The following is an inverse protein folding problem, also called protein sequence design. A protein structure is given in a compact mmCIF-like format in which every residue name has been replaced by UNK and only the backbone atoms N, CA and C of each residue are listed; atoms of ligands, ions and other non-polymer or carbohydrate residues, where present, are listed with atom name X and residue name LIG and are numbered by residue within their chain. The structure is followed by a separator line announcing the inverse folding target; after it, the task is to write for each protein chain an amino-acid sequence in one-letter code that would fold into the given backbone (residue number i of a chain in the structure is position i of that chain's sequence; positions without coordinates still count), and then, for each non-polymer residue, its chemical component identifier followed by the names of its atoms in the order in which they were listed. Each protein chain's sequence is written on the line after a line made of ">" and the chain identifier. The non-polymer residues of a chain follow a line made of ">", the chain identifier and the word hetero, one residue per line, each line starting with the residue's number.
data_IF_020300759836
#
_entry.id   IF_020300759836
#
_cell.length_a   1.000
_cell.length_b   1.000
_cell.length_c   1.000
_cell.angle_alpha   90.00
_cell.angle_beta   90.00
_cell.angle_gamma   90.00
#
_symmetry.space_group_name_H-M   'P 1'
#
loop_
_entity.id
_entity.type
_entity.pdbx_description
1 polymer ?
#
# COMPACT_ATOMS: atom_id res chain seq x y z
N UNK A 1 13.02 16.73 53.90
CA UNK A 1 14.87 15.84 54.40
C UNK A 1 14.94 16.04 53.02
N UNK A 2 15.82 16.88 52.20
CA UNK A 2 17.44 16.60 52.26
C UNK A 2 17.79 16.16 51.44
N UNK A 3 18.96 16.34 50.18
CA UNK A 3 19.40 17.93 49.81
C UNK A 3 19.46 17.29 48.33
N UNK A 4 19.32 18.38 47.56
CA UNK A 4 20.40 20.17 47.29
C UNK A 4 21.81 19.41 46.79
N UNK A 5 21.98 19.58 45.61
CA UNK A 5 22.48 21.21 44.62
C UNK A 5 24.00 20.63 44.40
N UNK A 6 24.41 21.05 43.16
CA UNK A 6 25.40 21.68 42.66
C UNK A 6 25.30 21.88 40.96
N UNK A 7 25.21 23.91 40.94
CA UNK A 7 25.52 24.02 39.75
C UNK A 7 26.98 24.46 39.85
N UNK A 8 27.46 25.15 38.73
CA UNK A 8 28.88 25.83 38.59
C UNK A 8 29.44 25.25 38.29
N UNK A 9 31.19 25.48 37.11
CA UNK A 9 30.99 26.66 36.12
C UNK A 9 31.52 26.75 35.01
N UNK A 10 31.30 27.54 34.07
CA UNK A 10 31.50 27.83 32.94
C UNK A 10 33.57 27.71 32.73
N UNK A 11 34.02 27.85 31.99
CA UNK A 11 35.36 27.73 31.33
C UNK A 11 36.18 28.77 29.91
N UNK A 12 35.96 29.74 29.46
CA UNK A 12 36.75 30.40 28.42
C UNK A 12 37.92 29.59 28.48
N UNK A 13 38.27 29.29 26.92
CA UNK A 13 39.71 29.71 26.35
C UNK A 13 39.41 30.12 24.69
N UNK A 14 39.38 31.07 24.36
CA UNK A 14 40.75 32.27 24.18
C UNK A 14 40.85 31.83 22.84
N UNK A 15 40.62 32.55 22.08
CA UNK A 15 41.21 32.93 20.55
C UNK A 15 42.81 32.61 20.13
N UNK A 16 43.25 31.84 19.08
CA UNK A 16 44.43 32.34 18.47
C UNK A 16 43.59 32.69 16.77
N UNK A 17 44.39 34.02 16.37
CA UNK A 17 44.25 34.27 15.31
C UNK A 17 45.72 34.52 14.37
N UNK A 18 45.20 34.29 13.16
CA UNK A 18 46.56 35.16 12.28
C UNK A 18 47.31 34.18 11.57
N UNK A 19 48.14 34.43 10.23
CA UNK A 19 47.69 35.62 9.61
C UNK A 19 47.82 35.10 7.97
N UNK A 20 47.10 36.40 7.21
CA UNK A 20 46.81 36.34 5.60
C UNK A 20 47.89 36.19 4.93
N UNK A 21 47.94 35.86 3.72
CA UNK A 21 48.72 36.40 2.38
C UNK A 21 47.28 36.66 1.47
N UNK A 22 47.27 37.81 0.95
CA UNK A 22 46.77 38.61 -0.39
C UNK A 22 47.59 38.01 -1.37
N UNK A 23 47.25 37.56 -2.58
CA UNK A 23 47.37 38.81 -3.99
C UNK A 23 46.95 37.89 -5.01
N UNK A 24 46.42 38.27 -6.31
CA UNK A 24 46.05 37.96 -7.71
C UNK A 24 47.19 38.99 -8.28
N UNK A 25 46.83 39.08 -9.81
CA UNK A 25 45.89 38.24 -10.98
C UNK A 25 46.58 38.03 -12.46
N UNK A 26 45.81 37.16 -13.24
CA UNK A 26 46.16 37.79 -14.36
C UNK A 26 45.32 37.28 -15.33
N UNK A 27 44.51 38.06 -16.52
CA UNK A 27 44.03 37.30 -17.95
C UNK A 27 45.05 37.71 -18.76
N UNK A 28 44.65 37.02 -20.29
CA UNK A 28 45.09 37.79 -20.98
C UNK A 28 43.69 37.68 -22.15
N UNK A 29 43.84 38.92 -23.17
CA UNK A 29 42.81 39.39 -23.95
C UNK A 29 43.07 38.29 -25.21
N UNK A 30 41.86 38.77 -26.08
CA UNK A 30 41.80 39.36 -27.41
C UNK A 30 42.67 39.07 -28.36
N UNK A 31 42.30 37.89 -29.59
CA UNK A 31 42.77 38.19 -30.70
C UNK A 31 41.08 38.14 -31.98
N UNK A 32 41.36 39.38 -32.57
CA UNK A 32 40.44 39.99 -33.56
C UNK A 32 40.76 38.69 -34.63
N UNK A 33 40.07 37.73 -35.34
CA UNK A 33 40.32 37.37 -36.65
C UNK A 33 39.17 37.48 -37.23
N UNK A 34 39.08 38.38 -38.35
CA UNK A 34 37.98 38.43 -39.57
C UNK A 34 37.54 37.76 -40.06
N UNK A 35 36.18 36.97 -40.10
CA UNK A 35 35.87 36.81 -41.54
C UNK A 35 33.91 37.25 -41.25
N UNK A 36 33.61 37.26 -42.84
CA UNK A 36 32.53 37.82 -43.12
C UNK A 36 31.25 36.73 -42.82
N UNK A 37 29.88 37.59 -42.50
CA UNK A 37 28.81 36.53 -42.16
C UNK A 37 28.17 35.86 -43.20
N UNK A 38 28.41 34.42 -43.19
CA UNK A 38 27.34 33.74 -44.46
C UNK A 38 26.46 33.12 -43.37
N UNK A 39 25.16 33.55 -43.77
CA UNK A 39 23.78 33.18 -43.17
C UNK A 39 23.84 31.57 -43.87
N UNK A 40 23.78 30.92 -42.48
CA UNK A 40 22.99 29.54 -42.74
C UNK A 40 21.79 28.93 -43.52
N UNK A 41 20.95 28.74 -43.75
CA UNK A 41 19.53 28.12 -44.22
C UNK A 41 19.09 27.28 -43.15
N UNK A 42 17.70 27.86 -42.59
CA UNK A 42 17.15 26.76 -41.78
C UNK A 42 17.01 25.58 -42.64
N UNK A 43 17.35 24.96 -41.46
CA UNK A 43 16.87 22.96 -42.00
C UNK A 43 15.42 23.26 -41.76
N UNK A 44 14.81 22.36 -42.89
CA UNK A 44 13.62 22.00 -43.00
C UNK A 44 13.12 20.71 -41.50
N UNK A 45 11.52 21.23 -41.50
CA UNK A 45 11.17 20.40 -40.61
C UNK A 45 11.24 18.83 -40.97
N UNK A 46 11.97 18.24 -39.97
CA UNK A 46 11.45 16.61 -39.84
C UNK A 46 10.44 16.60 -39.48
N UNK A 47 9.90 15.52 -39.64
CA UNK A 47 8.38 14.84 -39.16
C UNK A 47 8.30 15.06 -37.77
N UNK A 48 7.70 15.26 -37.18
CA UNK A 48 7.61 15.31 -35.66
C UNK A 48 7.30 14.30 -35.45
N UNK A 49 8.11 13.92 -34.80
CA UNK A 49 8.50 11.89 -33.83
C UNK A 49 7.42 12.18 -32.98
N UNK A 50 6.05 11.66 -32.94
CA UNK A 50 4.99 11.50 -31.67
C UNK A 50 6.08 9.99 -30.63
N UNK A 51 6.93 10.94 -29.80
CA UNK A 51 7.46 10.30 -28.71
C UNK A 51 5.73 10.30 -28.12
N UNK A 52 5.34 8.64 -27.79
CA UNK A 52 4.78 8.58 -27.41
C UNK A 52 5.16 7.71 -26.39
N UNK A 53 5.45 8.45 -25.09
CA UNK A 53 6.13 8.33 -23.75
C UNK A 53 4.91 7.08 -23.27
N UNK A 54 5.86 5.39 -23.66
CA UNK A 54 4.73 4.32 -23.26
C UNK A 54 5.63 3.89 -22.52
N UNK A 55 4.92 3.09 -21.49
CA UNK A 55 5.37 1.87 -20.54
C UNK A 55 6.06 0.69 -21.77
N UNK A 56 6.95 0.33 -21.62
CA UNK A 56 7.01 -0.14 -22.76
C UNK A 56 8.20 -1.31 -22.46
N UNK A 57 8.38 -1.93 -20.96
CA UNK A 57 9.00 -2.77 -20.70
C UNK A 57 8.03 -4.21 -20.01
N UNK A 58 6.92 -3.83 -20.04
CA UNK A 58 6.05 -5.08 -19.20
C UNK A 58 5.50 -5.21 -20.31
N UNK A 59 3.97 -6.02 -19.91
CA UNK A 59 2.70 -6.80 -20.74
C UNK A 59 2.07 -5.88 -20.26
N UNK A 60 1.65 -4.91 -20.63
CA UNK A 60 0.87 -3.66 -20.87
C UNK A 60 -0.21 -4.27 -21.39
N UNK A 61 -1.40 -5.06 -20.53
CA UNK A 61 -2.87 -4.78 -21.19
C UNK A 61 -3.88 -3.50 -21.01
N UNK A 62 -4.38 -3.23 -21.55
CA UNK A 62 -4.86 -2.01 -22.04
C UNK A 62 -6.26 -2.49 -21.49
N UNK A 63 -6.66 -1.89 -20.35
CA UNK A 63 -7.86 -1.67 -20.29
C UNK A 63 -9.21 -1.14 -20.71
N UNK A 64 -10.36 -1.32 -20.91
CA UNK A 64 -11.56 -0.36 -21.48
C UNK A 64 -11.70 0.99 -20.59
N UNK A 65 -11.69 2.44 -20.72
CA UNK A 65 -12.00 2.93 -19.79
C UNK A 65 -13.53 3.89 -19.42
N UNK A 66 -14.36 2.96 -19.84
CA UNK A 66 -15.58 3.21 -19.85
C UNK A 66 -15.90 2.72 -18.54
N UNK A 67 -15.37 1.84 -17.97
CA UNK A 67 -15.64 1.59 -16.36
C UNK A 67 -15.64 2.46 -15.21
N UNK A 68 -14.52 2.86 -15.04
CA UNK A 68 -13.94 4.41 -14.92
C UNK A 68 -14.82 5.81 -15.02
N UNK A 69 -16.00 5.67 -15.92
CA UNK A 69 -16.98 6.41 -16.00
C UNK A 69 -17.56 6.57 -14.65
N UNK A 70 -18.39 5.14 -14.31
CA UNK A 70 -19.93 4.71 -13.60
C UNK A 70 -19.03 4.04 -11.84
N UNK A 71 -18.17 3.44 -12.61
CA UNK A 71 -17.74 3.34 -11.20
C UNK A 71 -16.58 3.34 -9.75
N UNK A 72 -16.92 4.08 -8.87
CA UNK A 72 -16.20 4.03 -7.75
C UNK A 72 -15.30 2.84 -6.99
N UNK A 73 -14.82 1.75 -7.49
CA UNK A 73 -14.14 1.00 -6.64
C UNK A 73 -13.01 0.85 -6.44
N UNK A 74 -12.39 0.65 -5.38
CA UNK A 74 -11.01 -0.12 -5.15
C UNK A 74 -10.70 -0.90 -6.56
N UNK A 75 -11.63 -2.39 -6.82
CA UNK A 75 -11.84 -2.95 -7.69
C UNK A 75 -11.43 -3.00 -8.94
N UNK A 76 -11.47 -1.75 -9.43
CA UNK A 76 -11.11 -0.68 -10.20
C UNK A 76 -9.79 -0.65 -10.75
N UNK A 77 -9.43 -0.34 -9.86
CA UNK A 77 -7.79 0.37 -9.93
C UNK A 77 -6.66 -0.94 -8.82
N UNK A 78 -7.40 -1.77 -8.57
CA UNK A 78 -6.49 -3.22 -8.13
C UNK A 78 -7.08 -4.42 -8.90
N UNK A 79 -6.52 -5.12 -9.48
CA UNK A 79 -7.06 -6.67 -9.59
C UNK A 79 -5.86 -7.54 -9.45
N UNK A 80 -6.41 -8.48 -9.37
CA UNK A 80 -5.77 -10.52 -9.60
C UNK A 80 -6.31 -10.61 -10.21
N UNK A 81 -5.22 -10.83 -11.52
CA UNK A 81 -5.51 -11.55 -12.66
C UNK A 81 -4.95 -13.10 -12.74
N UNK A 82 -5.60 -13.85 -13.17
CA UNK A 82 -5.36 -15.46 -13.09
C UNK A 82 -5.20 -15.55 -14.26
N UNK A 83 -3.65 -15.96 -14.69
CA UNK A 83 -3.13 -16.26 -15.93
C UNK A 83 -2.54 -18.11 -15.67
N UNK A 84 -3.83 -18.69 -15.88
CA UNK A 84 -3.72 -20.30 -15.82
C UNK A 84 -2.70 -20.63 -14.44
N UNK A 85 -1.15 -20.87 -15.51
CA UNK A 85 0.11 -21.00 -14.33
C UNK A 85 0.75 -20.71 -13.58
N UNK A 86 0.05 -19.09 -13.94
CA UNK A 86 0.78 -18.20 -12.89
C UNK A 86 -0.54 -16.82 -12.30
N UNK A 87 -0.76 -15.94 -11.69
CA UNK A 87 -0.99 -15.30 -10.77
C UNK A 87 -0.60 -13.77 -10.53
N UNK A 88 -1.36 -12.51 -11.05
CA UNK A 88 -0.71 -11.31 -11.15
C UNK A 88 -1.47 -10.62 -10.37
N UNK A 89 -0.64 -9.60 -9.11
CA UNK A 89 -1.25 -8.72 -8.58
C UNK A 89 -1.21 -7.47 -9.81
N UNK A 90 -2.07 -6.48 -10.09
CA UNK A 90 -1.66 -5.24 -11.03
C UNK A 90 -2.55 -4.19 -10.46
N UNK A 91 -2.05 -2.99 -10.43
CA UNK A 91 -2.57 -1.71 -10.25
C UNK A 91 -2.73 -1.28 -11.40
N UNK A 92 -3.73 -0.03 -11.16
CA UNK A 92 -3.89 0.68 -12.74
C UNK A 92 -3.42 2.57 -12.63
N UNK A 93 -2.82 2.81 -13.81
CA UNK A 93 -2.89 4.33 -14.09
C UNK A 93 -3.81 4.43 -14.87
N UNK A 94 -4.45 5.36 -14.36
CA UNK A 94 -5.93 5.88 -15.34
C UNK A 94 -5.64 7.62 -15.61
N UNK A 95 -5.49 7.28 -17.29
CA UNK A 95 -5.58 8.45 -17.93
C UNK A 95 -6.14 9.39 -17.77
N UNK A 96 -6.38 10.25 -17.39
CA UNK A 96 -7.45 11.59 -17.31
C UNK A 96 -7.61 12.56 -18.16
N UNK A 97 -8.64 13.30 -19.03
CA UNK A 97 -8.51 14.27 -20.22
C UNK A 97 -9.90 15.40 -20.34
N UNK A 98 -9.38 16.41 -20.96
CA UNK A 98 -10.77 17.37 -20.78
C UNK A 98 -11.98 16.82 -21.97
N UNK A 99 -12.84 16.79 -21.46
CA UNK A 99 -13.56 16.40 -21.95
C UNK A 99 -14.23 17.16 -23.40
N UNK A 100 -14.62 16.32 -24.60
CA UNK A 100 -15.11 17.69 -26.08
C UNK A 100 -16.15 18.49 -25.89
N UNK A 101 -16.18 19.67 -25.89
CA UNK A 101 -15.06 20.37 -26.46
C UNK A 101 -13.68 21.38 -25.59
N UNK A 102 -14.05 21.01 -24.76
CA UNK A 102 -12.83 21.86 -23.61
C UNK A 102 -11.62 21.44 -23.83
N UNK A 103 -11.37 19.93 -23.98
CA UNK A 103 -10.13 19.30 -24.48
C UNK A 103 -9.01 20.45 -26.11
N UNK A 104 -10.22 20.89 -26.58
CA UNK A 104 -10.16 21.78 -27.70
C UNK A 104 -8.77 23.29 -26.73
N UNK A 105 -9.25 23.58 -25.97
CA UNK A 105 -8.67 24.36 -25.39
C UNK A 105 -7.60 24.23 -24.78
N UNK A 106 -7.36 22.95 -24.00
CA UNK A 106 -6.36 21.74 -23.29
C UNK A 106 -5.96 20.95 -23.63
N UNK A 107 -5.47 20.74 -24.60
CA UNK A 107 -4.92 19.86 -25.74
C UNK A 107 -4.11 19.03 -24.88
N UNK A 108 -3.21 19.75 -24.34
CA UNK A 108 -1.94 18.67 -23.61
C UNK A 108 -2.53 18.52 -22.52
N UNK A 109 -3.18 19.26 -21.90
CA UNK A 109 -3.51 18.57 -20.46
C UNK A 109 -4.20 17.51 -20.00
N UNK A 110 -3.25 16.29 -19.30
CA UNK A 110 -3.37 14.99 -19.00
C UNK A 110 -3.20 14.92 -17.27
N UNK A 111 -4.02 14.34 -16.85
CA UNK A 111 -4.25 13.64 -15.48
C UNK A 111 -4.29 12.47 -15.06
N UNK A 112 -3.19 12.24 -14.87
CA UNK A 112 -3.01 10.71 -14.77
C UNK A 112 -2.90 10.05 -12.91
N UNK A 113 -4.24 9.23 -12.92
CA UNK A 113 -4.41 8.55 -11.57
C UNK A 113 -3.23 7.38 -11.57
N UNK A 114 -2.18 7.35 -10.39
CA UNK A 114 -1.26 6.12 -10.77
C UNK A 114 -1.61 5.47 -9.32
N UNK A 115 -2.36 4.35 -9.51
CA UNK A 115 -2.76 3.86 -8.25
C UNK A 115 -1.35 2.80 -7.73
N UNK A 116 -0.94 2.90 -6.54
CA UNK A 116 0.10 2.19 -6.21
C UNK A 116 -0.30 1.04 -4.47
N UNK A 117 0.77 0.02 -5.11
CA UNK A 117 1.11 -0.80 -2.95
C UNK A 117 1.93 -0.60 -2.72
N UNK A 118 2.12 -0.27 -1.17
CA UNK A 118 2.97 -0.47 -0.67
C UNK A 118 4.51 -1.42 -0.81
N UNK A 119 4.09 -2.71 -0.93
CA UNK A 119 4.85 -3.74 -1.10
C UNK A 119 4.57 -4.55 -2.13
N UNK A 120 5.69 -4.35 -3.04
CA UNK A 120 5.65 -4.91 -4.49
C UNK A 120 6.93 -5.30 -4.61
N UNK A 121 6.85 -5.82 -6.17
CA UNK A 121 8.36 -6.54 -6.30
C UNK A 121 9.24 -5.41 -6.70
N UNK A 122 10.52 -5.36 -7.03
CA UNK A 122 11.38 -4.20 -7.00
C UNK A 122 11.21 -3.48 -8.62
N UNK A 123 10.81 -4.37 -9.30
CA UNK A 123 10.40 -4.17 -10.66
C UNK A 123 9.29 -3.38 -10.86
N UNK A 124 8.36 -3.51 -10.04
CA UNK A 124 7.17 -2.75 -9.98
C UNK A 124 7.65 -1.04 -9.68
N UNK A 125 8.02 -0.87 -8.49
CA UNK A 125 8.78 0.22 -8.35
C UNK A 125 9.61 0.99 -8.79
N UNK A 126 10.56 0.50 -9.74
CA UNK A 126 11.21 0.76 -11.43
C UNK A 126 10.55 1.45 -12.48
N UNK A 127 9.16 0.60 -12.75
CA UNK A 127 8.39 0.61 -13.45
C UNK A 127 7.67 2.07 -13.41
N UNK A 128 7.08 2.26 -12.16
CA UNK A 128 6.52 3.41 -11.87
C UNK A 128 7.71 4.34 -11.82
N UNK A 129 8.65 4.83 -11.35
CA UNK A 129 9.63 5.94 -11.57
C UNK A 129 9.99 5.75 -12.95
N UNK A 130 10.50 5.19 -13.81
CA UNK A 130 10.91 5.25 -14.85
C UNK A 130 9.37 5.50 -16.21
N UNK A 131 8.04 5.16 -16.03
CA UNK A 131 7.06 5.77 -16.15
C UNK A 131 6.75 7.54 -15.57
N UNK A 132 6.87 7.42 -14.12
CA UNK A 132 7.17 8.91 -13.75
C UNK A 132 7.90 9.92 -13.91
N UNK A 133 9.04 9.82 -14.66
CA UNK A 133 10.22 10.50 -15.03
C UNK A 133 9.06 11.62 -15.85
N UNK A 134 8.20 11.60 -16.93
CA UNK A 134 8.20 12.59 -18.41
C UNK A 134 7.11 13.50 -17.49
N UNK A 135 6.71 13.08 -16.38
CA UNK A 135 5.84 14.04 -15.50
C UNK A 135 6.48 15.37 -15.75
N UNK A 136 5.13 16.60 -15.49
CA UNK A 136 5.75 17.74 -15.70
C UNK A 136 5.56 17.68 -13.92
N UNK A 137 4.66 17.15 -13.37
CA UNK A 137 4.44 17.20 -11.58
C UNK A 137 3.89 15.98 -11.50
N UNK A 138 4.84 15.25 -10.13
CA UNK A 138 3.78 14.04 -9.23
C UNK A 138 3.48 14.46 -7.71
N UNK A 139 2.13 14.70 -7.53
CA UNK A 139 1.66 14.63 -6.53
C UNK A 139 1.65 13.31 -5.58
N UNK A 140 2.15 13.45 -4.73
CA UNK A 140 2.16 11.57 -3.88
C UNK A 140 1.84 12.08 -2.34
N UNK A 141 1.31 10.61 -2.17
CA UNK A 141 0.72 10.56 -0.81
C UNK A 141 1.75 10.33 0.24
N UNK A 142 1.63 10.79 1.26
CA UNK A 142 2.78 10.83 2.37
C UNK A 142 2.34 11.68 3.92
N UNK A 143 1.92 10.83 5.02
CA UNK A 143 1.71 11.49 6.13
C UNK A 143 2.55 11.78 6.79
N UNK A 144 3.65 12.67 6.95
CA UNK A 144 4.96 12.92 7.68
C UNK A 144 4.72 14.04 8.66
N UNK A 145 5.22 14.40 9.44
CA UNK A 145 5.47 15.19 10.24
C UNK A 145 5.80 16.89 9.59
N UNK A 146 5.38 17.80 9.94
CA UNK A 146 5.75 19.26 9.42
C UNK A 146 7.12 19.61 8.78
N UNK A 147 7.62 19.26 10.07
CA UNK A 147 9.35 19.95 10.00
C UNK A 147 10.22 18.54 9.30
N UNK A 148 9.28 17.43 9.45
CA UNK A 148 10.17 16.35 8.32
C UNK A 148 10.12 16.59 6.62
N UNK A 149 8.75 17.27 6.25
CA UNK A 149 8.25 17.62 4.74
C UNK A 149 9.01 19.64 5.13
N UNK A 150 8.95 20.29 5.84
CA UNK A 150 9.93 21.59 5.51
C UNK A 150 11.70 20.87 5.26
N UNK A 151 11.84 19.93 6.37
CA UNK A 151 13.23 19.54 5.78
C UNK A 151 13.77 18.71 4.53
N UNK A 152 12.46 18.26 3.97
CA UNK A 152 12.89 17.61 2.85
C UNK A 152 12.47 19.08 1.09
N UNK A 153 11.30 19.81 1.76
CA UNK A 153 11.48 20.90 0.74
C UNK A 153 12.81 21.69 0.56
N UNK A 154 13.56 21.89 1.85
CA UNK A 154 14.85 22.89 2.17
C UNK A 154 15.63 21.90 3.04
N UNK A 155 17.02 21.10 2.44
CA UNK A 155 17.94 20.70 2.89
C UNK A 155 18.82 21.15 3.14
N UNK A 156 19.07 22.56 3.45
CA UNK A 156 19.63 23.90 4.13
C UNK A 156 19.28 23.78 5.07
N UNK A 157 17.73 23.53 5.46
CA UNK A 157 16.74 24.20 6.70
C UNK A 157 17.65 23.92 8.32
N UNK A 158 18.04 24.35 8.96
CA UNK A 158 18.16 23.82 10.09
C UNK A 158 17.93 23.04 10.56
N UNK A 159 18.45 21.44 10.83
CA UNK A 159 17.65 20.28 11.42
C UNK A 159 17.50 20.88 12.72
N UNK A 160 16.46 21.25 13.25
CA UNK A 160 15.81 21.40 14.99
C UNK A 160 15.79 19.76 15.47
N UNK A 161 16.92 20.02 16.68
CA UNK A 161 16.72 18.24 17.84
C UNK A 161 14.94 18.17 18.16
N UNK A 162 13.85 17.68 17.22
CA UNK A 162 12.90 17.59 17.69
C UNK A 162 12.72 16.00 17.47
N UNK A 163 11.81 16.20 18.87
CA UNK A 163 11.53 14.53 19.35
C UNK A 163 10.57 13.80 18.07
N UNK A 164 11.82 12.59 17.13
CA UNK A 164 10.59 11.69 15.68
C UNK A 164 9.55 11.31 16.56
N UNK A 165 8.23 11.85 15.84
CA UNK A 165 7.49 10.78 16.16
C UNK A 165 7.19 9.71 16.19
N UNK A 166 7.41 8.81 17.10
CA UNK A 166 7.30 7.46 17.78
C UNK A 166 6.73 6.30 16.77
N UNK A 167 5.86 6.85 16.55
CA UNK A 167 4.58 5.46 15.96
C UNK A 167 4.52 5.50 14.55
N UNK A 168 5.13 6.52 13.42
CA UNK A 168 5.53 5.97 12.05
C UNK A 168 6.77 4.82 12.27
N UNK A 169 7.90 5.04 13.03
CA UNK A 169 8.76 4.53 13.16
C UNK A 169 8.67 2.42 13.27
N UNK A 170 7.07 2.99 13.75
CA UNK A 170 6.83 1.51 14.10
C UNK A 170 6.20 0.64 12.71
N UNK A 171 4.77 1.29 12.17
CA UNK A 171 4.65 0.78 11.50
C UNK A 171 5.28 0.84 10.13
N UNK A 172 6.19 1.62 9.91
CA UNK A 172 7.16 1.31 8.96
C UNK A 172 7.85 -0.03 9.10
N UNK A 173 8.67 -0.09 10.25
CA UNK A 173 9.23 -1.31 10.40
C UNK A 173 8.34 -2.64 10.75
N UNK A 174 6.94 -3.05 10.56
CA UNK A 174 6.33 -3.42 10.60
C UNK A 174 5.84 -3.83 9.05
N UNK A 175 6.15 -3.02 8.19
CA UNK A 175 6.06 -3.45 6.30
C UNK A 175 6.84 -3.50 5.68
N UNK A 176 8.64 -2.93 6.56
CA UNK A 176 9.21 -3.97 6.17
C UNK A 176 9.62 -5.27 6.25
N UNK A 177 8.99 -5.63 7.40
CA UNK A 177 9.18 -7.19 8.08
C UNK A 177 7.78 -7.80 7.30
N UNK A 178 7.00 -7.37 6.65
CA UNK A 178 6.01 -8.05 5.75
C UNK A 178 6.40 -8.04 4.51
N UNK A 179 7.34 -6.81 3.89
CA UNK A 179 7.64 -7.55 2.29
C UNK A 179 8.69 -8.56 2.47
N UNK A 180 10.04 -8.19 3.78
CA UNK A 180 10.71 -9.65 3.53
C UNK A 180 10.44 -11.00 3.59
N UNK A 181 9.22 -11.15 4.33
CA UNK A 181 8.36 -12.46 4.79
C UNK A 181 8.04 -12.97 3.47
N UNK A 182 7.18 -12.05 2.71
CA UNK A 182 6.98 -12.34 0.98
C UNK A 182 7.71 -11.97 0.21
N UNK A 183 9.33 -11.58 0.49
CA UNK A 183 10.17 -11.85 -0.82
C UNK A 183 9.82 -10.63 -1.67
N UNK A 184 9.26 -9.16 -1.12
CA UNK A 184 9.35 -8.32 -1.80
C UNK A 184 9.89 -6.81 -1.30
N UNK A 185 9.78 -6.15 -1.68
CA UNK A 185 10.14 -4.49 -1.51
C UNK A 185 8.60 -3.49 -1.20
N UNK A 186 9.72 -2.64 -0.45
CA UNK A 186 8.66 -1.33 0.26
C UNK A 186 8.70 0.03 -0.03
N UNK A 187 7.77 0.61 -0.84
CA UNK A 187 7.92 1.56 -1.43
C UNK A 187 9.07 2.75 -1.01
N UNK A 188 8.95 3.16 -0.05
CA UNK A 188 9.92 4.58 0.54
C UNK A 188 11.09 4.36 0.65
N UNK A 189 11.54 3.02 0.00
CA UNK A 189 12.86 2.48 0.08
C UNK A 189 13.05 2.25 -1.48
N UNK A 190 12.09 2.39 -1.83
CA UNK A 190 12.59 2.31 -3.78
C UNK A 190 12.04 3.35 -4.67
N UNK A 191 11.35 4.40 -3.95
CA UNK A 191 11.18 5.21 -5.05
C UNK A 191 11.87 6.94 -4.25
N UNK A 192 12.28 7.61 -5.50
CA UNK A 192 13.10 8.87 -4.66
C UNK A 192 11.76 9.93 -4.65
N UNK A 193 11.32 10.45 -3.21
CA UNK A 193 10.69 11.64 -3.28
C UNK A 193 11.45 12.56 -3.07
N UNK A 194 12.51 12.86 -3.14
CA UNK A 194 13.15 13.77 -3.27
C UNK A 194 13.66 14.45 -5.19
N UNK A 195 12.99 13.98 -5.73
CA UNK A 195 13.02 14.81 -7.12
C UNK A 195 12.86 15.74 -7.34
N UNK A 196 12.93 16.89 -8.06
CA UNK A 196 12.63 18.05 -8.10
C UNK A 196 10.98 18.23 -9.02
N UNK A 197 10.56 17.10 -9.66
CA UNK A 197 9.32 17.48 -10.47
C UNK A 197 8.39 16.71 -9.01
N UNK A 198 8.50 16.34 -7.62
CA UNK A 198 7.57 15.60 -7.23
C UNK A 198 7.65 16.61 -6.03
N UNK A 199 6.23 16.68 -5.78
CA UNK A 199 5.43 17.57 -4.68
C UNK A 199 4.52 16.89 -3.55
N UNK A 200 4.79 17.10 -2.45
CA UNK A 200 4.02 16.84 -1.60
C UNK A 200 2.52 17.22 -1.54
N UNK A 201 1.42 15.94 -1.78
CA UNK A 201 0.33 16.48 -1.46
C UNK A 201 -0.81 15.95 -0.76
N UNK A 202 -0.44 15.54 0.82
CA UNK A 202 -0.97 15.17 1.37
C UNK A 202 -1.44 16.23 2.85
N UNK A 203 -1.82 15.47 3.82
CA UNK A 203 -1.84 15.96 5.20
C UNK A 203 -0.53 15.73 5.97
N UNK A 204 -0.07 17.05 6.93
CA UNK A 204 0.59 16.74 7.42
C UNK A 204 0.39 15.91 9.03
N UNK A 205 0.98 15.44 9.47
CA UNK A 205 0.96 14.47 10.85
C UNK A 205 -0.03 14.84 11.71
N UNK A 206 0.30 16.19 12.03
CA UNK A 206 -0.11 17.12 13.00
C UNK A 206 -1.22 17.79 12.35
N UNK A 207 -2.00 18.02 11.19
CA UNK A 207 -3.00 18.02 11.00
C UNK A 207 -3.78 17.06 10.89
N UNK A 208 -3.26 16.22 10.18
CA UNK A 208 -4.09 14.45 10.36
C UNK A 208 -4.33 14.24 11.67
N UNK A 209 -3.37 13.81 12.54
CA UNK A 209 -4.36 13.90 13.87
C UNK A 209 -5.40 14.89 14.66
N UNK A 210 -4.96 15.79 14.30
CA UNK A 210 -6.09 16.85 14.54
C UNK A 210 -7.54 16.75 13.89
N UNK A 211 -7.55 16.54 12.59
CA UNK A 211 -8.91 15.89 11.89
C UNK A 211 -9.32 14.94 12.51
N UNK A 212 -8.32 13.78 12.96
CA UNK A 212 -8.88 12.32 13.31
C UNK A 212 -9.70 12.91 14.57
N UNK A 213 -8.63 13.85 15.69
CA UNK A 213 -9.76 13.67 16.98
C UNK A 213 -11.10 14.50 16.66
N UNK A 214 -11.03 15.43 15.78
CA UNK A 214 -11.84 16.31 15.52
C UNK A 214 -13.54 15.41 14.80
N UNK A 215 -13.23 14.53 14.11
CA UNK A 215 -14.21 14.14 13.68
C UNK A 215 -14.27 12.44 14.84
N UNK A 216 -13.32 12.53 15.71
CA UNK A 216 -13.42 10.74 16.56
C UNK A 216 -13.68 10.08 15.82
N UNK A 217 -12.41 10.22 14.92
CA UNK A 217 -12.11 8.47 14.09
C UNK A 217 -10.68 8.52 14.17
N UNK A 218 -10.41 6.99 14.66
CA UNK A 218 -9.23 6.38 14.69
C UNK A 218 -8.82 5.49 13.73
N UNK A 219 -8.02 4.85 13.51
CA UNK A 219 -7.94 4.22 12.66
C UNK A 219 -8.16 2.61 12.77
N UNK A 220 -8.58 2.44 14.41
CA UNK A 220 -8.93 1.57 14.87
C UNK A 220 -10.87 1.38 15.00
N UNK A 221 -11.00 2.49 14.86
CA UNK A 221 -12.53 2.92 14.95
C UNK A 221 -13.18 2.68 13.34
N UNK A 222 -12.74 2.81 12.37
CA UNK A 222 -12.33 2.93 10.98
C UNK A 222 -12.00 1.54 10.27
N UNK A 223 -11.30 0.49 10.97
CA UNK A 223 -11.40 -0.74 10.72
C UNK A 223 -12.41 -1.24 11.06
N UNK A 224 -12.87 -0.92 12.30
CA UNK A 224 -13.92 -1.68 12.50
C UNK A 224 -15.48 -1.02 11.84
N UNK A 225 -15.93 0.18 11.26
CA UNK A 225 -16.90 -0.03 10.47
C UNK A 225 -16.63 -0.25 9.72
N UNK A 226 -15.45 -0.49 8.74
CA UNK A 226 -15.41 -1.24 7.40
C UNK A 226 -15.45 -2.72 7.46
N UNK A 227 -15.34 -3.45 8.79
CA UNK A 227 -15.39 -4.96 9.24
C UNK A 227 -16.85 -5.53 8.98
N UNK A 228 -17.74 -4.04 10.01
CA UNK A 228 -18.96 -4.01 10.48
C UNK A 228 -19.64 -3.74 8.80
N UNK A 229 -19.87 -3.11 8.58
CA UNK A 229 -20.67 -3.01 6.54
C UNK A 229 -20.19 -3.91 5.32
N UNK A 230 -19.11 -4.47 6.13
CA UNK A 230 -18.26 -5.37 4.97
C UNK A 230 -18.62 -6.87 5.53
N UNK A 231 -19.23 -6.88 6.19
CA UNK A 231 -19.76 -7.95 7.06
C UNK A 231 -21.33 -8.41 6.74
N UNK A 232 -22.02 -7.36 6.84
CA UNK A 232 -23.58 -6.54 6.67
C UNK A 232 -23.68 -6.92 5.06
N UNK A 233 -22.55 -6.49 4.31
CA UNK A 233 -22.74 -6.42 2.84
C UNK A 233 -22.48 -7.86 2.73
N UNK A 234 -21.79 -8.91 2.90
CA UNK A 234 -21.54 -10.37 3.29
C UNK A 234 -22.70 -11.16 3.53
N UNK A 235 -23.26 -10.71 4.07
CA UNK A 235 -24.75 -11.65 4.77
C UNK A 235 -25.76 -10.96 4.29
N UNK A 236 -25.74 -9.64 3.55
CA UNK A 236 -27.17 -9.61 2.32
C UNK A 236 -26.55 -10.40 1.16
N UNK A 237 -25.34 -10.83 0.44
CA UNK A 237 -24.99 -11.16 -0.64
C UNK A 237 -24.61 -12.96 -0.42
N UNK A 238 -24.86 -13.47 0.99
CA UNK A 238 -24.68 -14.49 1.55
C UNK A 238 -25.93 -15.53 1.00
N UNK A 239 -26.41 -16.18 -0.35
CA UNK A 239 -26.41 -17.23 -0.12
C UNK A 239 -25.39 -18.38 0.06
N UNK A 240 -25.45 -18.60 1.17
CA UNK A 240 -24.51 -20.06 1.08
C UNK A 240 -24.41 -21.14 0.37
N UNK A 241 -23.77 -21.15 -0.25
CA UNK A 241 -23.90 -22.36 -1.13
C UNK A 241 -24.18 -23.74 -0.61
N UNK A 242 -25.37 -24.07 -1.51
CA UNK A 242 -26.26 -25.28 -0.05
C UNK A 242 -25.20 -26.44 -0.36
N UNK A 243 -24.50 -26.34 -0.69
CA UNK A 243 -23.48 -27.63 -0.95
C UNK A 243 -22.25 -27.32 0.35
N UNK A 244 -21.94 -26.72 1.16
CA UNK A 244 -21.10 -26.50 1.57
C UNK A 244 -21.65 -27.27 3.34
N UNK A 245 -20.69 -28.37 3.97
CA UNK A 245 -21.04 -29.09 5.12
C UNK A 245 -21.28 -27.79 6.25
N UNK A 246 -21.95 -28.41 7.17
CA UNK A 246 -22.20 -27.81 8.44
C UNK A 246 -21.57 -27.11 9.02
N UNK A 247 -19.91 -28.04 9.28
CA UNK A 247 -19.23 -27.77 10.13
C UNK A 247 -18.39 -26.05 9.27
N UNK A 248 -18.03 -26.43 8.09
CA UNK A 248 -17.45 -25.41 7.39
C UNK A 248 -17.93 -24.24 7.52
N UNK A 249 -19.52 -24.18 6.92
CA UNK A 249 -20.45 -23.22 6.52
C UNK A 249 -20.41 -22.49 8.81
N UNK A 250 -20.38 -23.41 9.43
CA UNK A 250 -20.21 -22.08 10.77
C UNK A 250 -19.16 -21.54 10.93
N UNK A 251 -17.85 -22.41 10.49
CA UNK A 251 -16.34 -22.32 10.47
C UNK A 251 -16.35 -20.96 9.67
N UNK A 252 -16.74 -20.96 8.26
CA UNK A 252 -16.21 -19.51 7.32
C UNK A 252 -17.19 -18.43 8.02
N UNK A 253 -18.43 -18.86 8.87
CA UNK A 253 -19.46 -17.56 9.01
C UNK A 253 -18.62 -17.25 10.64
N UNK A 254 -17.74 -18.18 11.63
CA UNK A 254 -17.37 -17.87 12.93
C UNK A 254 -16.17 -17.08 12.18
N UNK A 255 -15.00 -16.86 11.41
CA UNK A 255 -14.51 -16.67 10.31
C UNK A 255 -14.15 -14.99 9.95
N UNK A 256 -15.47 -14.92 9.66
CA UNK A 256 -16.03 -13.46 8.97
C UNK A 256 -16.59 -12.49 10.08
N UNK A 257 -17.47 -13.11 11.37
CA UNK A 257 -17.85 -12.42 11.71
C UNK A 257 -17.42 -12.29 13.48
N UNK A 258 -16.24 -12.82 13.97
CA UNK A 258 -15.22 -12.61 14.66
C UNK A 258 -13.75 -12.09 14.20
N UNK A 259 -13.44 -11.01 14.83
CA UNK A 259 -11.54 -10.98 14.15
C UNK A 259 -10.80 -11.87 14.57
N UNK A 260 -10.01 -12.00 13.60
CA UNK A 260 -9.24 -13.17 13.34
C UNK A 260 -8.02 -12.67 13.11
N UNK A 261 -6.41 -13.30 13.50
CA UNK A 261 -5.36 -13.32 13.01
C UNK A 261 -5.36 -13.52 11.08
N UNK A 262 -4.90 -13.01 10.47
CA UNK A 262 -4.28 -13.27 8.77
C UNK A 262 -3.72 -14.73 8.85
N UNK A 263 -3.38 -15.40 9.72
CA UNK A 263 -2.35 -16.58 9.49
C UNK A 263 -3.85 -17.35 9.41
N UNK A 264 -5.15 -17.24 10.81
CA UNK A 264 -6.24 -18.10 11.15
C UNK A 264 -6.95 -17.64 9.69
N UNK A 265 -7.55 -16.94 9.00
CA UNK A 265 -8.14 -16.27 8.04
C UNK A 265 -7.98 -17.28 6.79
N UNK A 266 -6.45 -17.16 6.63
CA UNK A 266 -5.88 -17.74 5.44
C UNK A 266 -5.98 -19.36 5.74
N UNK A 267 -5.93 -19.94 6.60
CA UNK A 267 -6.33 -21.57 6.83
C UNK A 267 -7.87 -21.86 7.10
N UNK A 268 -8.54 -21.13 7.63
CA UNK A 268 -9.97 -21.38 7.13
C UNK A 268 -10.74 -20.95 6.28
N UNK A 269 -10.01 -19.55 4.94
CA UNK A 269 -10.48 -19.30 3.98
C UNK A 269 -9.97 -20.07 2.84
N UNK A 270 -8.82 -21.18 3.08
CA UNK A 270 -8.02 -22.14 2.34
C UNK A 270 -9.03 -23.67 2.71
N UNK A 271 -9.17 -24.08 3.89
CA UNK A 271 -10.08 -25.15 3.96
C UNK A 271 -11.60 -25.10 3.85
N UNK A 272 -12.02 -23.91 3.82
CA UNK A 272 -13.33 -23.63 3.72
C UNK A 272 -14.22 -23.25 2.66
N UNK A 273 -13.13 -22.40 1.72
CA UNK A 273 -13.57 -22.09 -0.03
C UNK A 273 -13.29 -23.14 -0.50
N UNK A 274 -14.10 -24.16 -1.29
CA UNK A 274 -14.44 -25.11 -1.72
C UNK A 274 -13.43 -25.34 -3.12
N UNK A 275 -13.44 -26.86 -3.18
CA UNK A 275 -12.39 -27.91 -3.94
C UNK A 275 -13.42 -28.23 -5.49
N UNK A 276 -14.52 -27.76 -5.56
CA UNK A 276 -14.86 -27.83 -6.21
C UNK A 276 -15.65 -27.37 -7.69
N UNK A 277 -15.46 -26.24 -7.61
CA UNK A 277 -16.20 -25.44 -8.84
C UNK A 277 -15.35 -24.72 -9.71
N UNK A 278 -14.73 -25.23 -10.66
CA UNK A 278 -13.75 -25.12 -11.85
C UNK A 278 -12.63 -24.49 -11.87
N UNK A 279 -11.57 -24.95 -12.41
CA UNK A 279 -10.36 -24.41 -13.04
C UNK A 279 -9.86 -23.35 -12.07
N UNK A 280 -9.45 -23.28 -10.92
CA UNK A 280 -8.37 -22.46 -10.93
C UNK A 280 -7.41 -23.19 -10.06
N UNK A 281 -6.17 -23.51 -11.06
CA UNK A 281 -5.12 -24.49 -10.41
C UNK A 281 -4.29 -23.66 -9.49
N UNK A 282 -4.84 -22.64 -8.89
CA UNK A 282 -3.86 -21.54 -7.95
C UNK A 282 -5.16 -21.21 -6.47
N UNK A 283 -5.17 -22.41 -6.14
CA UNK A 283 -5.69 -22.20 -4.55
C UNK A 283 -4.92 -21.45 -3.64
N UNK A 284 -5.06 -20.90 -2.44
CA UNK A 284 -4.12 -20.57 -1.27
C UNK A 284 -3.73 -22.08 -1.04
N UNK A 285 -4.55 -23.34 -0.71
CA UNK A 285 -4.60 -24.40 -0.39
C UNK A 285 -3.13 -25.18 -0.77
N UNK A 286 -3.23 -24.82 -2.53
CA UNK A 286 -2.28 -25.44 -3.23
C UNK A 286 -0.80 -24.75 -2.65
N UNK A 287 -0.57 -23.59 -2.59
CA UNK A 287 0.15 -23.14 -2.60
C UNK A 287 0.86 -23.57 -0.94
N UNK A 288 0.23 -23.54 -0.07
CA UNK A 288 0.59 -23.89 1.46
C UNK A 288 1.16 -25.23 1.37
N UNK A 289 0.72 -25.72 0.60
CA UNK A 289 0.28 -27.49 0.57
C UNK A 289 2.07 -27.90 -0.16
N UNK A 290 2.58 -27.01 -0.85
CA UNK A 290 3.82 -26.64 -1.34
C UNK A 290 4.83 -26.66 -0.25
N UNK A 291 4.56 -25.60 0.94
CA UNK A 291 5.19 -25.17 1.80
C UNK A 291 5.65 -23.70 1.19
N UNK A 292 5.31 -23.11 0.43
CA UNK A 292 5.22 -21.88 -0.34
C UNK A 292 4.47 -20.93 0.30
N UNK A 293 4.75 -20.42 1.66
CA UNK A 293 4.24 -19.81 2.45
C UNK A 293 4.06 -18.06 1.62
N UNK A 294 4.89 -18.11 1.47
CA UNK A 294 5.33 -16.18 0.91
C UNK A 294 4.24 -16.69 -0.76
N UNK A 295 3.94 -17.49 -1.68
CA UNK A 295 3.19 -17.51 -2.78
C UNK A 295 1.67 -17.33 -2.10
N UNK A 296 1.35 -18.17 -0.69
CA UNK A 296 -0.04 -18.46 -0.37
C UNK A 296 -0.41 -16.96 -0.01
N UNK A 297 0.51 -16.64 0.60
CA UNK A 297 0.19 -15.15 1.45
C UNK A 297 0.30 -14.01 0.60
N UNK A 298 1.08 -13.86 -0.74
CA UNK A 298 0.28 -12.96 -2.02
C UNK A 298 -0.81 -13.23 -3.12
N UNK A 299 -1.44 -14.66 -2.66
CA UNK A 299 -2.29 -15.17 -2.88
C UNK A 299 -3.82 -14.50 -2.32
N UNK A 300 -3.63 -15.06 -0.80
CA UNK A 300 -3.96 -14.38 0.00
C UNK A 300 -4.26 -12.51 -0.14
N UNK A 301 -3.73 -12.02 0.16
CA UNK A 301 -3.42 -10.52 0.15
C UNK A 301 -4.42 -9.95 -1.33
N UNK A 302 -3.54 -10.50 -1.95
CA UNK A 302 -4.20 -10.00 -3.42
C UNK A 302 -5.97 -10.11 -3.32
N UNK A 303 -6.16 -11.18 -3.10
CA UNK A 303 -7.65 -11.73 -3.42
C UNK A 303 -8.52 -10.56 -2.21
N UNK A 304 -7.63 -10.14 -1.02
CA UNK A 304 -8.59 -9.53 0.16
C UNK A 304 -8.54 -8.19 -0.28
N UNK A 305 -7.46 -7.90 -0.94
CA UNK A 305 -7.33 -5.97 -2.22
C UNK A 305 -8.29 -6.31 -2.84
N UNK A 306 -8.44 -6.95 -3.97
CA UNK A 306 -9.56 -6.96 -4.72
C UNK A 306 -10.66 -7.50 -4.83
N UNK A 307 -11.22 -8.16 -3.28
CA UNK A 307 -12.93 -8.51 -3.38
C UNK A 307 -13.64 -7.84 -3.50
N UNK A 308 -15.19 -7.69 -3.47
CA UNK A 308 -16.49 -7.47 -3.65
C UNK A 308 -16.24 -6.70 -1.87
N UNK A 309 -16.06 -7.04 -1.24
CA UNK A 309 -15.68 -6.23 -0.01
C UNK A 309 -15.58 -4.52 -0.04
N UNK A 310 -14.61 -4.43 -0.90
CA UNK A 310 -13.83 -2.94 -1.39
C UNK A 310 -15.35 -1.86 -2.14
N UNK A 311 -16.25 -2.29 -2.80
CA UNK A 311 -17.37 -1.81 -3.47
C UNK A 311 -18.10 -1.24 -2.84
N UNK A 312 -18.99 -1.68 -1.70
CA UNK A 312 -19.54 -0.91 -1.08
C UNK A 312 -18.93 0.18 0.62
N UNK A 313 -17.72 -0.01 0.41
CA UNK A 313 -17.10 1.03 1.38
C UNK A 313 -17.00 2.34 0.93
N UNK A 314 -17.20 2.65 -0.74
CA UNK A 314 -17.07 3.78 -1.32
C UNK A 314 -17.19 5.55 -0.34
N UNK A 315 -18.69 5.08 0.44
CA UNK A 315 -19.31 6.62 1.22
C UNK A 315 -18.52 6.59 2.36
N UNK A 316 -18.21 5.81 3.04
CA UNK A 316 -17.21 5.77 4.00
C UNK A 316 -15.76 6.45 4.36
N UNK A 317 -15.22 5.73 3.31
CA UNK A 317 -14.21 6.11 2.63
C UNK A 317 -14.26 7.72 2.27
N UNK A 318 -14.96 8.55 1.62
CA UNK A 318 -15.33 9.98 1.43
C UNK A 318 -15.01 10.91 2.82
N UNK A 319 -16.35 10.16 3.86
CA UNK A 319 -16.19 10.79 4.49
C UNK A 319 -14.89 10.69 5.83
N UNK A 320 -14.21 9.55 5.84
CA UNK A 320 -13.65 9.83 6.73
C UNK A 320 -12.47 10.70 6.50
N UNK A 321 -11.66 10.98 7.46
CA UNK A 321 -10.07 11.12 7.89
C UNK A 321 -9.38 10.88 6.52
N UNK A 322 -9.36 9.26 7.33
CA UNK A 322 -8.32 8.48 6.37
C UNK A 322 -8.01 8.26 4.66
N UNK A 323 -9.27 8.86 4.56
CA UNK A 323 -9.42 9.12 2.90
C UNK A 323 -9.86 10.35 2.78
N UNK A 324 -11.06 10.43 2.76
CA UNK A 324 -11.67 12.15 2.35
C UNK A 324 -10.96 12.86 2.71
N UNK A 325 -10.41 12.87 3.88
CA UNK A 325 -9.79 14.76 4.19
C UNK A 325 -8.60 14.94 3.41
N UNK A 326 -7.65 13.29 3.20
CA UNK A 326 -6.26 13.42 2.93
C UNK A 326 -6.61 13.47 0.92
N UNK A 327 -7.66 12.86 0.43
CA UNK A 327 -7.95 13.17 -1.14
C UNK A 327 -8.62 14.44 -1.29
N UNK A 328 -8.99 15.64 -0.32
CA UNK A 328 -9.12 16.99 -0.44
C UNK A 328 -7.75 17.78 -0.83
N UNK A 329 -6.56 17.37 0.12
CA UNK A 329 -5.41 17.93 0.36
C UNK A 329 -5.13 17.45 -1.05
N UNK A 330 -5.09 16.42 -1.88
CA UNK A 330 -4.78 15.99 -2.93
C UNK A 330 -5.31 16.78 -4.16
N UNK A 331 -6.41 17.29 -4.25
CA UNK A 331 -7.25 17.84 -5.01
C UNK A 331 -6.92 19.25 -5.03
N UNK A 332 -6.21 20.32 -4.43
CA UNK A 332 -6.20 21.18 -3.52
C UNK A 332 -4.93 21.47 -3.86
N UNK A 333 -3.76 20.12 -3.82
CA UNK A 333 -2.52 20.21 -4.95
C UNK A 333 -2.61 20.13 -6.35
N UNK A 334 -3.46 19.57 -6.71
CA UNK A 334 -3.50 19.26 -8.30
C UNK A 334 -3.83 20.94 -8.76
N UNK A 335 -4.84 21.57 -8.16
CA UNK A 335 -5.41 22.84 -8.18
C UNK A 335 -4.05 23.54 -8.74
N UNK A 336 -3.19 24.02 -7.40
CA UNK A 336 -2.27 24.77 -7.76
C UNK A 336 -1.12 24.49 -8.98
N UNK A 337 -1.00 22.79 -8.79
CA UNK A 337 -0.39 22.45 -10.13
C UNK A 337 -0.84 22.99 -11.36
N UNK A 338 -2.01 22.88 -11.44
CA UNK A 338 -2.75 23.86 -12.83
C UNK A 338 -3.02 25.13 -12.86
N UNK A 339 -2.72 25.81 -11.91
CA UNK A 339 -2.71 27.25 -11.77
C UNK A 339 -1.14 27.65 -11.82
N UNK A 340 -0.16 26.33 -11.33
CA UNK A 340 1.09 26.82 -11.88
C UNK A 340 1.90 26.56 -13.70
N UNK A 341 0.58 25.80 -14.20
CA UNK A 341 0.94 25.53 -16.15
C UNK A 341 1.53 24.29 -15.94
N UNK A 342 1.28 23.36 -15.03
CA UNK A 342 1.67 22.04 -15.31
C UNK A 342 0.48 21.05 -16.45
N UNK A 343 1.07 20.82 -17.30
CA UNK A 343 0.30 20.03 -18.25
C UNK A 343 0.07 18.49 -18.43
N UNK A 344 1.11 18.05 -17.79
CA UNK A 344 1.24 15.93 -17.47
C UNK A 344 1.35 15.92 -16.12
N UNK A 345 0.63 15.64 -15.55
CA UNK A 345 -0.08 15.21 -13.56
C UNK A 345 -0.07 13.97 -13.69
N UNK A 346 0.78 13.59 -12.74
CA UNK A 346 0.29 12.31 -11.70
C UNK A 346 0.36 12.15 -10.63
N UNK A 347 -0.72 11.79 -10.15
CA UNK A 347 -1.22 11.61 -8.76
C UNK A 347 -1.26 10.07 -8.03
N UNK A 348 -0.11 10.11 -7.27
CA UNK A 348 0.54 8.89 -6.97
C UNK A 348 0.09 8.42 -5.45
N UNK A 349 -0.51 7.93 -5.77
CA UNK A 349 -1.59 7.58 -4.01
C UNK A 349 -1.99 5.88 -4.26
N UNK A 350 -2.10 5.19 -2.96
CA UNK A 350 -2.09 3.99 -2.53
C UNK A 350 -4.15 3.65 -3.35
N UNK A 351 -3.97 2.20 -3.60
CA UNK A 351 -5.25 1.93 -4.67
C UNK A 351 -6.63 2.27 -3.56
N UNK A 352 -6.62 2.40 -2.30
CA UNK A 352 -8.13 2.79 -1.65
C UNK A 352 -8.58 3.97 -1.65
N UNK A 353 -7.13 4.82 -2.33
CA UNK A 353 -7.87 6.48 -2.32
C UNK A 353 -8.10 7.02 -3.61
N UNK A 354 -7.84 5.74 -4.81
CA UNK A 354 -8.32 6.01 -6.20
C UNK A 354 -9.29 6.09 -6.51
N UNK A 355 -10.54 5.72 -6.08
CA UNK A 355 -12.13 5.95 -5.99
C UNK A 355 -12.80 7.40 -5.78
N UNK A 356 -12.19 7.66 -4.61
CA UNK A 356 -12.57 9.12 -4.65
C UNK A 356 -11.97 10.29 -5.12
N UNK A 357 -10.59 9.92 -5.76
CA UNK A 357 -9.93 11.35 -6.45
C UNK A 357 -10.84 10.75 -7.59
N UNK A 358 -10.71 9.93 -8.38
CA UNK A 358 -11.45 9.68 -9.90
C UNK A 358 -12.60 10.38 -9.92
N UNK A 359 -13.63 10.28 -9.04
CA UNK A 359 -15.10 10.56 -8.72
C UNK A 359 -14.41 12.74 -8.76
N UNK A 360 -14.17 12.81 -7.68
CA UNK A 360 -13.52 14.28 -7.86
C UNK A 360 -12.60 14.73 -8.85
N UNK A 361 -12.01 14.38 -9.62
CA UNK A 361 -11.14 14.64 -10.75
C UNK A 361 -12.43 14.84 -12.21
N UNK A 362 -13.70 13.72 -11.88
CA UNK A 362 -14.90 14.05 -12.92
C UNK A 362 -15.80 15.38 -13.06
N UNK A 363 -16.10 15.28 -10.92
CA UNK A 363 -17.00 16.26 -10.60
C UNK A 363 -16.50 17.72 -10.98
N UNK A 364 -15.63 18.17 -10.24
CA UNK A 364 -14.73 19.15 -9.75
C UNK A 364 -13.97 19.76 -11.02
N UNK A 365 -13.86 18.98 -12.04
CA UNK A 365 -12.52 19.40 -13.00
C UNK A 365 -13.39 18.84 -14.32
N UNK A 366 -14.40 18.30 -14.56
CA UNK A 366 -14.65 18.10 -15.95
C UNK A 366 -14.17 17.25 -16.68
N UNK A 367 -13.32 16.18 -15.63
CA UNK A 367 -11.85 15.48 -16.87
C UNK A 367 -12.74 13.82 -16.81
N UNK A 368 -12.32 13.43 -18.32
CA UNK A 368 -12.68 11.83 -18.30
C UNK A 368 -11.60 11.03 -18.52
N UNK A 369 -11.89 9.70 -17.65
CA UNK A 369 -10.88 8.54 -18.30
C UNK A 369 -11.14 8.52 -20.05
N UNK A 370 -9.63 8.17 -20.35
CA UNK A 370 -8.96 8.08 -21.33
C UNK A 370 -8.54 6.60 -22.00
N UNK A 371 -7.87 6.62 -21.01
CA UNK A 371 -6.98 5.41 -21.37
C UNK A 371 -6.65 4.74 -19.33
N UNK A 372 -6.19 3.33 -19.88
CA UNK A 372 -5.79 2.52 -18.35
C UNK A 372 -4.77 1.59 -18.95
N UNK A 373 -3.97 1.47 -18.20
CA UNK A 373 -2.29 0.80 -18.12
C UNK A 373 -2.72 -0.07 -16.97
N UNK A 374 -2.22 -1.33 -17.29
CA UNK A 374 -2.41 -2.11 -15.68
C UNK A 374 -0.64 -2.66 -15.38
N UNK A 375 -0.41 -2.12 -14.48
CA UNK A 375 1.18 -2.61 -13.86
C UNK A 375 1.50 -3.57 -13.15
N UNK A 376 2.00 -4.67 -13.02
CA UNK A 376 2.03 -5.56 -12.33
C UNK A 376 3.08 -5.51 -11.07
N UNK A 377 2.16 -5.74 -9.72
CA UNK A 377 2.80 -5.29 -8.39
C UNK A 377 3.38 -6.30 -7.86
N UNK A 378 3.42 -7.63 -8.35
CA UNK A 378 3.79 -8.62 -8.00
C UNK A 378 3.07 -9.81 -8.67
N UNK A 379 4.27 -11.06 -9.28
CA UNK A 379 3.72 -12.42 -9.81
C UNK A 379 4.16 -13.44 -8.81
N UNK A 380 3.37 -14.50 -9.25
CA UNK A 380 3.02 -15.76 -8.47
C UNK A 380 3.20 -16.62 -9.66
N UNK A 381 4.65 -17.41 -9.74
CA UNK A 381 4.42 -18.24 -10.19
C UNK A 381 4.49 -19.92 -9.42
N UNK A 382 3.86 -21.01 -10.31
CA UNK A 382 4.59 -22.24 -9.57
C UNK A 382 5.82 -23.04 -10.22
N UNK A 383 6.60 -23.02 -8.98
CA UNK A 383 7.83 -23.42 -8.99
C UNK A 383 8.03 -25.38 -9.37
N UNK A 384 8.57 -25.68 -10.52
CA UNK A 384 8.57 -27.18 -10.94
C UNK A 384 9.38 -27.28 -9.66
N UNK A 385 8.44 -28.27 -9.17
CA UNK A 385 9.06 -29.26 -7.90
C UNK A 385 9.86 -30.20 -8.33
N UNK A 386 11.76 -30.37 -8.25
CA UNK A 386 12.02 -30.97 -8.83
C UNK A 386 12.36 -32.35 -7.45
N UNK A 387 11.82 -33.48 -7.99
CA UNK A 387 10.76 -34.81 -7.66
C UNK A 387 12.03 -35.67 -6.72
N UNK A 388 13.36 -34.88 -6.44
CA UNK A 388 14.57 -36.21 -6.00
C UNK A 388 15.20 -35.34 -4.79
N UNK A 389 14.55 -36.32 -3.42
CA UNK A 389 15.23 -36.33 -2.73
C UNK A 389 14.31 -37.59 -1.21
N UNK A 390 14.76 -38.25 -0.42
CA UNK A 390 14.61 -38.91 0.33
C UNK A 390 14.03 -40.30 0.46
N UNK A 391 14.24 -41.63 -0.15
CA UNK A 391 13.74 -42.72 -0.46
C UNK A 391 13.13 -43.46 0.09
N UNK A 392 12.84 -43.35 1.88
CA UNK A 392 12.81 -43.59 3.14
C UNK A 392 10.96 -43.02 2.67
N UNK A 393 10.80 -41.95 2.60
CA UNK A 393 9.43 -41.53 2.95
C UNK A 393 8.42 -41.97 1.46
N UNK A 394 9.30 -42.13 0.40
CA UNK A 394 8.17 -42.54 -0.67
C UNK A 394 7.98 -44.14 -0.19
N UNK A 395 8.85 -44.88 -0.17
CA UNK A 395 8.27 -45.94 0.34
C UNK A 395 7.55 -46.60 1.38
N UNK A 396 7.51 -45.20 2.16
CA UNK A 396 5.81 -45.04 3.41
C UNK A 396 4.65 -45.04 2.69
N UNK A 397 4.86 -43.89 1.70
CA UNK A 397 3.50 -43.46 1.30
C UNK A 397 2.92 -44.62 0.20
N UNK A 398 3.93 -45.29 -0.52
CA UNK A 398 3.74 -46.05 -1.44
C UNK A 398 3.01 -47.53 -0.27
N UNK A 399 3.40 -47.72 0.58
CA UNK A 399 3.18 -48.67 1.49
C UNK A 399 1.22 -48.56 2.19
N UNK A 400 1.42 -47.04 2.56
CA UNK A 400 0.32 -46.75 2.97
C UNK A 400 -0.95 -46.41 2.17
N UNK A 401 -0.71 -46.59 0.71
CA UNK A 401 -1.63 -45.97 -0.09
C UNK A 401 -1.87 -44.70 0.03
N UNK A 402 -1.14 -43.24 0.74
CA UNK A 402 -1.80 -42.22 0.85
C UNK A 402 -1.68 -41.04 -0.33
N UNK A 403 -2.79 -40.94 -0.47
CA UNK A 403 -2.80 -39.69 -1.74
C UNK A 403 -2.15 -38.47 -1.78
N UNK A 404 -1.39 -37.99 -0.84
CA UNK A 404 -0.76 -36.64 -0.52
C UNK A 404 1.04 -37.08 -1.02
N UNK A 405 0.95 -35.76 -1.97
CA UNK A 405 2.91 -35.65 -2.08
C UNK A 405 3.51 -35.17 -0.97
N UNK A 406 4.96 -35.84 -0.99
CA UNK A 406 5.39 -35.38 0.05
C UNK A 406 5.47 -34.45 0.96
N UNK A 407 5.66 -33.04 -0.24
CA UNK A 407 5.54 -31.40 0.66
C UNK A 407 4.56 -31.36 0.85
N UNK A 408 3.15 -32.01 0.91
CA UNK A 408 1.64 -31.75 1.46
C UNK A 408 1.81 -32.42 2.38
N UNK A 409 2.50 -33.61 2.59
CA UNK A 409 2.20 -34.33 4.10
C UNK A 409 3.18 -33.55 5.08
N UNK A 410 4.33 -32.93 4.71
CA UNK A 410 4.96 -32.27 5.15
C UNK A 410 4.51 -31.47 6.13
N UNK A 411 3.83 -30.32 5.36
CA UNK A 411 3.07 -29.10 5.33
C UNK A 411 1.89 -29.41 6.22
N UNK A 412 1.27 -30.70 6.28
CA UNK A 412 0.46 -30.48 6.98
C UNK A 412 0.53 -31.01 8.07
N UNK A 413 2.06 -31.81 8.66
CA UNK A 413 2.66 -32.11 9.82
C UNK A 413 2.91 -30.60 10.47
N UNK A 414 3.50 -29.75 9.70
CA UNK A 414 3.92 -28.50 10.70
C UNK A 414 2.83 -27.70 10.42
N UNK A 415 1.63 -27.46 9.99
CA UNK A 415 0.49 -26.93 10.32
C UNK A 415 -0.49 -27.88 11.19
N UNK A 416 -0.36 -28.49 11.15
CA UNK A 416 -0.92 -29.54 12.08
C UNK A 416 -0.53 -29.05 14.11
N UNK A 417 0.99 -29.08 14.01
CA UNK A 417 1.65 -28.63 15.08
C UNK A 417 1.60 -27.21 15.36
N UNK A 418 1.24 -26.14 14.18
CA UNK A 418 1.50 -25.05 14.68
C UNK A 418 0.08 -24.71 15.10
N UNK A 419 -1.20 -25.06 14.47
CA UNK A 419 -2.67 -25.19 15.02
C UNK A 419 -2.51 -26.25 16.52
N UNK A 420 -2.09 -26.71 17.07
CA UNK A 420 -1.86 -27.46 18.07
C UNK A 420 -1.39 -26.52 19.23
N UNK A 421 -0.58 -25.78 18.65
CA UNK A 421 0.22 -24.83 19.36
C UNK A 421 -0.83 -23.24 20.15
N UNK A 422 -1.55 -23.28 18.82
CA UNK A 422 -2.24 -22.06 18.42
C UNK A 422 -3.38 -22.45 19.88
N UNK A 423 -4.32 -23.58 19.28
CA UNK A 423 -5.17 -24.29 20.40
C UNK A 423 -4.72 -24.40 21.80
N UNK A 424 -3.59 -24.74 21.85
CA UNK A 424 -2.95 -24.45 23.45
C UNK A 424 -2.84 -23.27 24.20
N UNK A 425 -2.28 -22.57 23.01
CA UNK A 425 -2.29 -21.24 23.45
C UNK A 425 -3.41 -20.31 23.77
N UNK A 426 -5.15 -20.58 22.76
CA UNK A 426 -5.87 -20.13 23.27
C UNK A 426 -6.54 -20.97 24.60
N UNK A 427 -6.72 -22.20 24.92
CA UNK A 427 -6.91 -22.86 25.95
C UNK A 427 -6.35 -21.99 26.90
N UNK A 428 -5.09 -21.75 27.16
CA UNK A 428 -4.40 -21.28 27.99
C UNK A 428 -4.94 -19.38 28.53
N UNK A 429 -5.16 -18.74 27.15
CA UNK A 429 -5.58 -17.22 27.23
C UNK A 429 -6.95 -17.61 27.67
N UNK A 430 -8.77 -18.93 27.33
CA UNK A 430 -9.40 -18.49 28.15
C UNK A 430 -9.30 -19.14 29.55
N UNK A 431 -8.71 -19.79 29.35
CA UNK A 431 -8.30 -20.58 30.97
C UNK A 431 -8.11 -19.23 32.18
N UNK A 432 -6.93 -18.47 31.49
CA UNK A 432 -6.98 -16.86 32.57
C UNK A 432 -7.83 -15.87 32.68
N UNK A 433 -8.30 -15.99 31.21
CA UNK A 433 -9.75 -14.76 31.24
C UNK A 433 -10.87 -15.38 32.00
N UNK A 434 -11.41 -16.51 32.09
CA UNK A 434 -12.42 -16.93 32.60
C UNK A 434 -11.87 -16.85 34.25
N UNK A 435 -11.10 -17.26 34.34
CA UNK A 435 -10.43 -17.63 36.25
C UNK A 435 -10.22 -15.89 36.65
N UNK A 436 -10.00 -14.99 35.95
CA UNK A 436 -10.35 -13.46 35.96
C UNK A 436 -11.22 -12.73 35.87
N UNK A 437 -12.06 -12.79 35.43
CA UNK A 437 -13.82 -12.82 35.52
C UNK A 437 -14.42 -13.10 36.30
N UNK A 438 -13.98 -14.31 36.71
CA UNK A 438 -14.10 -15.34 38.24
C UNK A 438 -14.22 -14.86 38.71
N UNK A 439 -12.77 -14.47 39.48
CA UNK A 439 -12.15 -13.75 40.52
C UNK A 439 -12.72 -12.48 40.81
N UNK A 440 -13.09 -11.49 39.45
CA UNK A 440 -13.34 -9.77 39.65
C UNK A 440 -14.97 -9.75 39.83
N UNK A 441 -15.86 -11.00 39.57
CA UNK A 441 -16.99 -11.43 40.10
C UNK A 441 -17.31 -11.42 41.42
N UNK A 442 -16.23 -12.41 41.91
CA UNK A 442 -16.19 -12.83 43.46
C UNK A 442 -15.92 -11.78 44.61
N UNK A 443 -15.32 -10.70 43.99
CA UNK A 443 -14.52 -9.93 44.84
C UNK A 443 -15.62 -8.71 44.40
N UNK A 444 -16.50 -8.54 43.30
CA UNK A 444 -17.42 -7.74 43.64
C UNK A 444 -18.60 -7.94 44.33
N UNK A 445 -18.98 -9.43 44.27
CA UNK A 445 -20.05 -9.58 44.88
C UNK A 445 -19.95 -9.56 46.43
N UNK A 446 -18.34 -9.82 46.72
CA UNK A 446 -18.20 -9.69 48.00
C UNK A 446 -18.01 -8.11 48.31
N UNK A 447 -17.97 -7.00 47.71
CA UNK A 447 -17.86 -5.38 48.26
C UNK A 447 -19.63 -5.31 48.22
N UNK A 448 -20.26 -5.80 47.67
CA UNK A 448 -21.78 -5.64 47.37
C UNK A 448 -22.62 -6.06 48.49
N UNK A 449 -21.93 -7.65 48.50
CA UNK A 449 -22.62 -8.16 50.20
C UNK A 449 -22.34 -7.52 51.37
N UNK A 450 -20.70 -6.60 51.53
CA UNK A 450 -19.94 -5.98 52.62
C UNK A 450 -21.10 -4.46 52.59
N UNK A 451 -21.23 -3.89 51.50
CA UNK A 451 -22.13 -2.77 51.63
C UNK A 451 -23.33 -2.44 52.01
N UNK A 452 -24.36 -3.69 52.16
CA UNK A 452 -25.44 -3.98 52.88
C UNK A 452 -25.64 -4.39 54.04
N UNK A 453 -24.14 -4.40 55.24
CA UNK A 453 -24.27 -4.72 55.86
C UNK A 453 -24.16 -3.75 57.14
N UNK A 454 -24.01 -2.60 56.25
CA UNK A 454 -23.86 -0.90 57.11
C UNK A 454 -25.61 -0.12 56.55
#
# INVERSE_FOLDING_TARGET
>A
MVLTSASLPSTVSSFHSNPTSDYPPRLPSSELSRRSPKFPRPPRPAPALKVSATFTQQSVDEGSPEVFLQNNSIADFMRFERGGRSGELQTAVVSYRKRFPWSLLQPFLQIDLVSTIHIADKEYFKALKDGLEPYDCVLYEMVASRESLETRRNPGAKRLKGTRPRGFNVLGCIQRQMARVLMLDFQLDCLDYQAENWYHADLDFETFKQLQEEKGESLFTFAIDMTIKSTKALVQAASIPDDLGFWRSKLLWASRSLPMPLVGLLIIGGICMDMGSQESEYSEIEALSRLDIGAALKVFLAKRLTSEFTQVTAEIEENSVIIGERNKAAVEALKRALDEGHNRIAILYGGGHMPDLGRRLRDDFDLVPSRVQWVTAWSITKPELNTNSLPFLKTMAEISGWPLNRYQTLALLIFSSVLAVDLWFWELFFGTTVNWASETASQAWQYLRSSQVI
#
